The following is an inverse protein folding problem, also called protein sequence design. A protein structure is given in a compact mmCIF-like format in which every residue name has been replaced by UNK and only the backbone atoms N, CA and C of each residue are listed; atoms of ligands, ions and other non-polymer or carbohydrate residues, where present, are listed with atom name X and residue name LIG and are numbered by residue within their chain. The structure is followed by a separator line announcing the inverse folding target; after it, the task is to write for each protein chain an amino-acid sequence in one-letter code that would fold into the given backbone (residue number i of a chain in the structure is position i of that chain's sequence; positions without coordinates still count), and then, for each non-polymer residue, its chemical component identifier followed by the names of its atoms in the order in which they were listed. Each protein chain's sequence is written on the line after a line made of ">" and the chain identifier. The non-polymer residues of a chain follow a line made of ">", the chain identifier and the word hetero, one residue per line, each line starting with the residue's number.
data_IF_795170388206
#
_entry.id   IF_795170388206
#
_cell.length_a   1.000
_cell.length_b   1.000
_cell.length_c   1.000
_cell.angle_alpha   90.00
_cell.angle_beta   90.00
_cell.angle_gamma   90.00
#
_symmetry.space_group_name_H-M   'P 1'
#
loop_
_entity.id
_entity.type
_entity.pdbx_description
1 polymer ?
#
# COMPACT_ATOMS: atom_id res chain seq x y z
N UNK A 1 19.79 12.15 3.87
CA UNK A 1 18.18 12.41 3.34
C UNK A 1 18.05 11.00 4.35
N UNK A 2 16.53 11.55 4.71
CA UNK A 2 15.72 10.53 5.84
C UNK A 2 15.84 9.32 5.17
N UNK A 3 16.02 8.37 6.10
CA UNK A 3 15.73 6.83 5.64
C UNK A 3 14.35 6.64 5.20
N UNK A 4 14.43 5.37 3.98
CA UNK A 4 13.36 5.17 3.72
C UNK A 4 12.50 4.50 5.24
N UNK A 5 11.31 4.63 5.24
CA UNK A 5 10.22 3.65 6.17
C UNK A 5 10.84 2.52 5.79
N UNK A 6 11.13 1.10 6.87
CA UNK A 6 11.12 -0.10 6.27
C UNK A 6 9.59 -0.46 6.21
N UNK A 7 9.63 -1.41 5.63
CA UNK A 7 8.26 -2.17 5.32
C UNK A 7 8.65 -3.53 5.67
N UNK A 8 8.22 -4.44 7.02
CA UNK A 8 8.68 -5.70 6.54
C UNK A 8 7.03 -7.00 6.17
N UNK A 9 8.08 -7.82 6.13
CA UNK A 9 7.16 -8.67 5.27
C UNK A 9 7.30 -10.29 6.04
N UNK A 10 6.40 -11.13 6.16
CA UNK A 10 6.22 -12.11 6.38
C UNK A 10 5.27 -13.19 6.28
N UNK A 11 5.27 -14.42 5.80
CA UNK A 11 3.77 -15.13 5.72
C UNK A 11 3.64 -16.20 7.10
N UNK A 12 2.63 -15.89 7.17
CA UNK A 12 1.95 -16.94 8.58
C UNK A 12 1.75 -18.70 8.16
N UNK A 13 2.11 -19.37 9.06
CA UNK A 13 1.49 -20.55 9.22
C UNK A 13 0.23 -20.92 8.00
N UNK A 14 -0.66 -20.13 8.42
CA UNK A 14 -1.93 -20.35 7.55
C UNK A 14 -1.80 -19.88 6.38
N UNK A 15 -0.75 -19.39 5.68
CA UNK A 15 -0.88 -18.87 4.22
C UNK A 15 -0.45 -17.18 4.11
N UNK A 16 -1.38 -16.75 5.11
CA UNK A 16 -1.33 -15.21 5.31
C UNK A 16 -0.49 -14.44 4.97
N UNK A 17 -0.53 -13.52 3.95
CA UNK A 17 0.97 -12.89 4.29
C UNK A 17 0.71 -11.62 5.10
N UNK A 18 1.48 -11.18 5.76
CA UNK A 18 1.67 -10.37 6.35
C UNK A 18 2.48 -8.92 5.61
N UNK A 19 2.02 -7.63 6.10
CA UNK A 19 3.08 -6.38 5.51
C UNK A 19 2.94 -5.72 6.84
N UNK A 20 4.21 -5.18 7.37
CA UNK A 20 4.22 -4.07 8.71
C UNK A 20 4.43 -2.81 8.04
N UNK A 21 4.24 -1.69 7.95
CA UNK A 21 4.61 -0.40 7.38
C UNK A 21 5.16 0.66 9.26
N UNK A 22 6.67 0.68 8.92
CA UNK A 22 7.11 1.03 10.07
C UNK A 22 7.49 2.79 9.90
N UNK A 23 7.13 3.19 9.88
CA UNK A 23 6.86 4.86 9.41
C UNK A 23 5.96 5.32 8.16
N UNK A 24 6.44 6.51 8.27
CA UNK A 24 5.59 6.89 6.55
C UNK A 24 5.26 5.92 6.06
N UNK A 25 4.23 5.52 5.07
CA UNK A 25 3.86 5.00 3.90
C UNK A 25 4.10 5.95 2.62
N UNK A 26 4.89 6.00 1.54
CA UNK A 26 5.21 7.05 0.84
C UNK A 26 5.28 6.33 -0.50
N UNK A 27 5.36 7.21 -1.63
CA UNK A 27 6.23 7.04 -2.61
C UNK A 27 7.36 6.22 -2.79
N UNK A 28 8.17 6.18 -1.96
CA UNK A 28 9.85 5.90 -1.80
C UNK A 28 9.84 4.33 -1.47
N UNK A 29 8.51 3.86 -0.62
CA UNK A 29 8.81 2.54 -0.39
C UNK A 29 7.38 1.76 -0.66
N UNK A 30 6.45 2.55 -1.43
CA UNK A 30 5.65 1.88 -2.27
C UNK A 30 5.63 0.92 -3.49
N UNK A 31 7.04 1.38 -3.91
CA UNK A 31 6.89 0.64 -5.69
C UNK A 31 7.29 -0.76 -5.21
N UNK A 32 8.17 -0.83 -4.00
CA UNK A 32 8.78 -2.44 -3.92
C UNK A 32 7.67 -3.15 -3.12
N UNK A 33 6.52 -2.62 -2.33
CA UNK A 33 5.15 -2.93 -1.36
C UNK A 33 4.53 -3.89 -3.03
N UNK A 34 4.34 -2.95 -4.28
CA UNK A 34 3.57 -3.38 -5.11
C UNK A 34 4.45 -4.75 -5.84
N UNK A 35 6.13 -4.53 -6.48
CA UNK A 35 6.36 -5.52 -6.69
C UNK A 35 6.49 -6.59 -6.00
N UNK A 36 6.05 -6.85 -4.38
CA UNK A 36 6.65 -7.60 -3.79
C UNK A 36 5.02 -8.30 -3.39
N UNK A 37 3.39 -7.38 -3.60
CA UNK A 37 3.17 -7.49 -3.41
C UNK A 37 2.17 -8.82 -5.03
N UNK A 38 2.48 -8.08 -6.33
CA UNK A 38 2.54 -8.91 -7.26
C UNK A 38 3.46 -10.33 -7.42
N UNK A 39 4.40 -10.56 -6.92
CA UNK A 39 4.95 -11.47 -6.94
C UNK A 39 4.59 -12.91 -5.93
N UNK A 40 3.48 -12.22 -4.73
CA UNK A 40 2.84 -13.18 -3.51
C UNK A 40 2.19 -13.40 -4.38
N UNK A 41 1.32 -12.53 -5.08
CA UNK A 41 0.02 -13.06 -5.35
C UNK A 41 -0.20 -13.66 -6.58
N UNK A 42 0.77 -13.72 -7.67
CA UNK A 42 1.44 -14.49 -8.64
C UNK A 42 1.73 -16.25 -8.03
N UNK A 43 2.13 -16.17 -7.33
CA UNK A 43 2.39 -17.04 -6.45
C UNK A 43 1.57 -18.01 -5.29
N UNK A 44 0.15 -17.56 -5.94
CA UNK A 44 -0.98 -17.97 -5.03
C UNK A 44 -1.14 -17.54 -4.07
N UNK A 45 -1.14 -16.76 -3.12
CA UNK A 45 -0.91 -15.51 -2.16
C UNK A 45 -2.82 -15.14 -2.72
N UNK A 46 -3.74 -15.16 -1.34
CA UNK A 46 -4.98 -14.81 -1.31
C UNK A 46 -5.94 -13.96 -0.34
N UNK A 47 -4.63 -14.12 1.32
CA UNK A 47 -5.11 -13.59 2.10
C UNK A 47 -3.57 -12.21 2.61
N UNK A 48 -4.02 -11.00 3.03
CA UNK A 48 -3.47 -10.01 3.35
C UNK A 48 -3.45 -9.76 4.31
N UNK A 49 -2.73 -8.89 5.71
CA UNK A 49 -2.68 -7.81 6.12
C UNK A 49 -1.91 -6.85 6.20
N UNK A 50 -2.19 -5.85 6.33
CA UNK A 50 -1.78 -4.30 6.00
C UNK A 50 -2.01 -4.09 7.58
N UNK A 51 -0.79 -4.06 8.15
CA UNK A 51 -0.49 -3.64 9.69
C UNK A 51 0.14 -2.41 9.53
N UNK A 52 -0.40 -1.05 10.22
CA UNK A 52 -0.22 0.28 10.37
C UNK A 52 0.31 0.89 11.85
N UNK A 53 0.01 0.01 12.57
CA UNK A 53 0.33 0.05 14.08
C UNK A 53 1.47 1.39 14.01
N UNK A 54 2.75 1.27 13.75
CA UNK A 54 3.82 2.35 13.63
C UNK A 54 3.95 3.26 12.18
N UNK A 55 2.51 3.51 11.65
CA UNK A 55 2.47 4.39 10.45
C UNK A 55 1.58 5.46 10.84
N UNK A 56 2.30 6.47 10.62
CA UNK A 56 1.70 7.90 11.00
C UNK A 56 1.10 8.37 10.24
N UNK A 57 1.27 8.38 8.93
CA UNK A 57 0.55 9.09 7.73
C UNK A 57 1.13 7.74 6.48
N UNK A 58 -0.17 8.31 5.63
CA UNK A 58 0.18 7.56 4.08
C UNK A 58 0.03 9.16 2.95
N UNK A 59 0.92 8.67 2.15
CA UNK A 59 0.57 9.69 1.51
C UNK A 59 -0.08 9.12 -0.33
N UNK A 60 -0.48 10.44 -1.39
CA UNK A 60 -1.75 9.70 -2.29
C UNK A 60 -0.68 8.42 -2.85
N UNK A 61 0.57 8.45 -3.15
CA UNK A 61 1.08 7.62 -3.78
C UNK A 61 1.10 6.07 -3.37
N UNK A 62 1.15 5.78 -1.67
CA UNK A 62 1.23 4.66 -1.18
C UNK A 62 -0.32 4.50 -0.86
N UNK A 63 -1.14 4.95 -0.74
CA UNK A 63 -2.66 4.86 -0.99
C UNK A 63 -3.06 4.70 -2.23
N UNK A 64 -3.12 4.89 -3.45
CA UNK A 64 -2.75 4.13 -4.38
C UNK A 64 -2.54 3.08 -4.61
N UNK A 65 -1.64 2.72 -4.54
CA UNK A 65 -0.81 1.31 -4.13
C UNK A 65 -1.29 0.68 -3.71
N UNK A 66 -2.11 0.31 -2.62
CA UNK A 66 -3.14 0.01 -1.68
C UNK A 66 -4.28 -0.51 -2.60
N UNK A 67 -4.83 0.46 -3.22
CA UNK A 67 -5.94 0.55 -4.38
C UNK A 67 -5.29 -0.52 -5.37
N UNK A 68 -4.21 -0.26 -6.07
CA UNK A 68 -3.47 -1.33 -7.12
C UNK A 68 -3.29 -2.52 -6.27
N UNK A 69 -2.89 -2.81 -5.79
CA UNK A 69 -3.01 -4.41 -4.82
C UNK A 69 -4.07 -4.81 -4.41
N UNK A 70 -5.41 -4.41 -4.18
CA UNK A 70 -6.47 -4.56 -3.48
C UNK A 70 -7.27 -5.48 -4.64
N UNK A 71 -7.41 -4.61 -5.75
CA UNK A 71 -7.74 -4.27 -7.32
C UNK A 71 -7.39 -5.65 -8.02
N UNK A 72 -6.19 -5.59 -7.85
CA UNK A 72 -5.26 -7.01 -8.40
C UNK A 72 -5.86 -8.42 -7.80
N UNK A 73 -5.28 -8.35 -6.61
CA UNK A 73 -5.84 -9.43 -5.58
C UNK A 73 -7.60 -9.73 -5.84
N UNK A 74 -8.41 -8.63 -5.66
CA UNK A 74 -9.74 -9.10 -5.97
C UNK A 74 -10.28 -9.84 -7.37
N UNK A 75 -9.19 -9.86 -8.27
CA UNK A 75 -9.55 -11.23 -9.42
C UNK A 75 -9.74 -11.97 -8.91
N UNK A 76 -9.26 -12.99 -7.62
CA UNK A 76 -8.92 -14.43 -7.32
C UNK A 76 -10.28 -14.59 -6.79
N UNK A 77 -10.63 -15.73 -6.83
CA UNK A 77 -11.56 -15.94 -5.46
C UNK A 77 -11.53 -15.92 -4.33
N UNK A 78 -12.33 -15.68 -3.47
CA UNK A 78 -11.98 -15.58 -1.96
C UNK A 78 -10.96 -14.96 -1.31
N UNK A 79 -10.23 -14.13 -1.59
CA UNK A 79 -9.73 -13.41 -1.58
C UNK A 79 -9.54 -11.88 -0.74
N UNK A 80 -8.75 -11.76 0.55
CA UNK A 80 -9.24 -10.67 1.47
C UNK A 80 -8.17 -10.47 1.84
N UNK A 81 -7.95 -8.49 1.94
CA UNK A 81 -7.08 -7.95 2.20
C UNK A 81 -7.86 -7.21 3.80
N UNK A 82 -6.97 -7.44 5.27
CA UNK A 82 -7.72 -6.52 6.30
C UNK A 82 -6.69 -5.35 6.22
N UNK A 83 -6.92 -4.37 6.64
CA UNK A 83 -6.19 -3.15 7.53
C UNK A 83 -6.52 -3.16 8.62
N UNK A 84 -5.41 -2.98 9.44
CA UNK A 84 -5.23 -3.46 11.27
C UNK A 84 -4.50 -2.33 11.47
N UNK A 85 -4.81 -2.06 12.97
CA UNK A 85 -4.06 -1.10 13.50
C UNK A 85 -3.53 0.58 13.24
N UNK A 86 -4.76 0.95 12.40
CA UNK A 86 -4.57 2.57 11.74
C UNK A 86 -4.89 2.92 12.68
N UNK A 87 -3.98 4.10 12.95
CA UNK A 87 -4.57 5.58 13.30
C UNK A 87 -6.19 6.44 13.30
N UNK A 88 -6.71 6.94 13.68
CA UNK A 88 -7.66 7.60 13.31
C UNK A 88 -7.48 8.46 11.95
N UNK A 89 -6.07 9.06 11.78
CA UNK A 89 -5.86 9.91 10.34
C UNK A 89 -5.96 9.18 9.49
N UNK A 90 -5.27 8.06 9.72
CA UNK A 90 -5.20 6.82 8.10
C UNK A 90 -6.78 6.55 7.99
N UNK A 91 -6.96 5.82 9.52
CA UNK A 91 -9.05 5.60 8.79
C UNK A 91 -9.36 6.33 8.07
N UNK A 92 -9.32 7.91 8.41
CA UNK A 92 -10.30 8.71 8.00
C UNK A 92 -10.17 9.34 6.58
N UNK A 93 -8.34 8.90 6.55
CA UNK A 93 -7.89 8.84 4.80
C UNK A 93 -8.18 7.45 4.00
N UNK A 94 -8.75 6.65 4.35
CA UNK A 94 -9.03 5.20 3.58
C UNK A 94 -10.51 5.57 3.52
N UNK A 95 -10.86 6.27 4.46
CA UNK A 95 -12.67 6.32 4.34
C UNK A 95 -12.96 7.30 3.64
N UNK A 96 -12.26 8.36 3.46
CA UNK A 96 -12.39 9.65 2.67
C UNK A 96 -11.88 9.65 0.93
N UNK A 97 -11.12 8.09 1.00
CA UNK A 97 -10.86 7.90 -0.72
C UNK A 97 -11.47 6.76 -1.18
N UNK A 98 -12.37 6.49 -0.57
CA UNK A 98 -13.22 4.70 -0.61
C UNK A 98 -12.29 3.67 -0.51
N UNK A 99 -11.59 3.94 -0.17
CA UNK A 99 -10.44 2.69 0.23
C UNK A 99 -11.21 1.25 1.47
N UNK A 100 -11.50 1.99 2.39
CA UNK A 100 -12.34 1.13 2.93
C UNK A 100 -13.74 0.14 2.20
N UNK A 101 -13.70 0.53 0.92
CA UNK A 101 -14.79 0.16 0.12
C UNK A 101 -14.35 -1.49 -0.61
N UNK A 102 -12.85 -1.42 -0.58
CA UNK A 102 -12.24 -2.19 -1.27
C UNK A 102 -11.37 -3.25 -0.37
N UNK A 103 -11.49 -3.15 0.70
CA UNK A 103 -11.01 -4.03 1.54
C UNK A 103 -11.66 -3.97 3.47
N UNK A 104 -11.18 -4.74 3.78
CA UNK A 104 -11.75 -4.69 5.67
C UNK A 104 -10.47 -4.16 6.47
N UNK A 105 -11.39 -2.90 7.02
CA UNK A 105 -10.71 -1.91 7.77
C UNK A 105 -10.91 -2.56 9.20
N UNK A 106 -10.40 -3.10 10.20
CA UNK A 106 -10.56 -3.70 11.38
C UNK A 106 -10.56 -2.12 12.56
N UNK A 107 -11.79 -1.65 12.55
CA UNK A 107 -11.73 -0.49 13.33
C UNK A 107 -11.91 -0.90 14.85
N UNK A 108 -12.30 -1.79 15.33
CA UNK A 108 -12.44 -2.68 16.88
C UNK A 108 -10.74 -3.62 16.99
N UNK A 109 -10.09 -3.40 16.43
CA UNK A 109 -9.41 -4.22 16.64
C UNK A 109 -9.28 -5.78 17.22
N UNK A 110 -10.09 -6.26 16.43
CA UNK A 110 -10.42 -7.58 16.12
C UNK A 110 -10.32 -8.95 15.55
N UNK A 111 -9.58 -8.56 14.64
CA UNK A 111 -8.89 -9.53 13.33
C UNK A 111 -7.58 -10.12 14.01
N UNK A 112 -7.39 -11.12 13.96
CA UNK A 112 -5.78 -11.50 14.27
C UNK A 112 -5.67 -11.39 15.75
N UNK A 113 -6.18 -11.22 16.62
CA UNK A 113 -5.71 -10.46 18.04
C UNK A 113 -4.83 -11.08 18.53
N UNK A 114 -4.98 -12.93 18.20
CA UNK A 114 -3.90 -13.24 19.26
C UNK A 114 -2.25 -13.48 18.59
N UNK A 115 -2.26 -13.12 17.16
CA UNK A 115 -0.79 -13.20 16.65
C UNK A 115 -0.16 -11.58 16.44
N UNK A 116 -1.57 -10.88 16.46
CA UNK A 116 -0.80 -9.15 16.58
C UNK A 116 0.54 -8.83 17.70
N UNK A 117 0.19 -9.38 18.60
CA UNK A 117 1.37 -8.53 19.73
C UNK A 117 2.68 -9.82 19.48
N UNK A 118 2.43 -10.92 19.15
CA UNK A 118 3.79 -11.89 18.89
C UNK A 118 4.47 -10.85 17.69
N UNK A 119 3.59 -10.58 16.65
CA UNK A 119 4.33 -9.90 15.47
C UNK A 119 4.95 -8.60 16.12
N UNK A 120 4.49 -8.19 16.52
CA UNK A 120 4.40 -6.39 17.37
C UNK A 120 6.30 -6.52 18.21
N UNK A 121 5.84 -7.87 19.07
CA UNK A 121 7.44 -8.05 19.65
C UNK A 121 8.31 -8.40 19.28
N UNK A 122 8.29 -9.11 17.92
CA UNK A 122 9.10 -9.97 17.30
C UNK A 122 10.31 -9.51 15.38
N UNK A 123 8.64 -8.14 15.14
CA UNK A 123 8.97 -7.15 14.29
C UNK A 123 10.14 -7.41 13.67
N UNK A 124 11.41 -6.74 14.17
CA UNK A 124 12.30 -6.06 14.14
C UNK A 124 13.20 -7.00 13.81
N UNK A 125 13.05 -8.88 13.99
CA UNK A 125 13.45 -9.40 13.50
C UNK A 125 13.19 -10.31 11.85
N UNK A 126 12.15 -9.33 11.19
CA UNK A 126 11.91 -9.68 10.57
C UNK A 126 12.45 -9.37 8.94
N UNK A 127 12.14 -9.94 8.05
CA UNK A 127 12.50 -9.41 6.91
C UNK A 127 11.94 -8.23 6.32
N UNK A 128 12.45 -7.01 5.93
CA UNK A 128 12.16 -5.81 5.45
C UNK A 128 11.87 -6.16 3.64
N UNK A 129 11.63 -5.06 3.20
CA UNK A 129 11.56 -5.26 1.90
C UNK A 129 12.95 -4.37 1.67
N UNK A 130 13.76 -5.01 0.71
CA UNK A 130 15.11 -4.29 0.07
C UNK A 130 14.46 -2.89 -0.47
N UNK A 131 15.41 -1.26 -0.17
CA UNK A 131 14.99 -0.32 -1.23
C UNK A 131 15.66 0.15 -1.82
N UNK A 132 15.63 -0.12 -3.04
CA UNK A 132 16.45 0.24 -4.48
C UNK A 132 16.39 1.56 -4.97
N UNK A 133 17.27 2.30 -5.26
CA UNK A 133 16.49 4.19 -5.62
C UNK A 133 15.29 3.70 -6.97
N UNK A 134 14.97 4.28 -7.10
CA UNK A 134 13.97 4.11 -8.20
C UNK A 134 14.20 4.87 -9.23
N UNK A 135 14.70 4.79 -10.85
CA UNK A 135 14.91 5.73 -11.27
C UNK A 135 13.72 6.43 -11.42
N UNK A 136 14.02 8.09 -12.12
CA UNK A 136 13.27 9.22 -12.29
C UNK A 136 12.17 8.96 -12.82
N UNK A 137 11.98 8.00 -13.97
CA UNK A 137 11.04 7.65 -15.11
C UNK A 137 10.30 6.79 -14.41
N UNK A 138 11.00 5.63 -13.69
CA UNK A 138 10.19 4.52 -13.26
C UNK A 138 9.33 4.69 -11.86
N UNK A 139 9.72 6.22 -11.20
CA UNK A 139 8.92 6.97 -10.11
C UNK A 139 7.82 7.65 -10.71
N UNK A 140 8.20 8.13 -11.67
CA UNK A 140 6.93 9.42 -12.34
C UNK A 140 5.81 8.29 -12.96
N UNK A 141 6.21 7.05 -13.57
CA UNK A 141 4.90 6.12 -13.44
C UNK A 141 4.55 5.53 -12.60
N UNK A 142 4.88 5.33 -11.51
CA UNK A 142 4.08 4.23 -10.61
C UNK A 142 3.49 5.69 -9.47
N UNK A 143 3.62 6.69 -9.75
CA UNK A 143 2.96 8.04 -9.01
C UNK A 143 1.60 7.99 -10.11
N UNK A 144 1.70 8.58 -11.28
CA UNK A 144 0.90 8.47 -12.07
C UNK A 144 0.03 7.12 -11.48
N UNK A 145 -0.12 6.27 -12.17
CA UNK A 145 -0.48 4.72 -12.03
C UNK A 145 -1.14 4.81 -10.72
N UNK A 146 -0.77 5.05 -9.27
CA UNK A 146 -1.57 5.02 -8.32
C UNK A 146 -2.07 6.08 -8.15
N UNK A 147 -2.28 7.24 -8.64
CA UNK A 147 -3.34 8.27 -8.66
C UNK A 147 -4.19 7.74 -9.30
N UNK A 148 -4.18 7.38 -10.72
CA UNK A 148 -4.89 6.83 -11.38
C UNK A 148 -6.23 5.20 -10.81
N UNK A 149 -5.10 4.49 -9.73
CA UNK A 149 -5.74 3.75 -9.16
C UNK A 149 -6.53 4.43 -7.91
N UNK A 150 -6.40 5.55 -7.39
CA UNK A 150 -7.58 6.03 -6.46
C UNK A 150 -8.95 7.00 -7.54
N UNK A 151 -8.94 7.32 -8.33
CA UNK A 151 -10.16 7.62 -9.54
C UNK A 151 -10.42 6.60 -9.57
N UNK A 152 -10.09 5.39 -9.71
CA UNK A 152 -10.81 4.15 -10.21
C UNK A 152 -11.23 3.92 -8.81
N UNK A 153 -10.97 3.95 -7.58
CA UNK A 153 -11.88 3.45 -6.52
C UNK A 153 -12.96 4.31 -6.40
N UNK A 154 -12.87 5.58 -6.63
CA UNK A 154 -13.90 6.58 -5.86
C UNK A 154 -13.78 7.61 -6.93
N UNK A 155 -15.22 7.94 -7.46
CA UNK A 155 -15.39 9.14 -8.77
C UNK A 155 -15.42 10.08 -7.86
N UNK A 156 -15.61 10.69 -7.00
CA UNK A 156 -15.36 11.86 -6.01
C UNK A 156 -13.51 12.35 -6.10
N UNK A 157 -12.63 10.87 -6.66
CA UNK A 157 -11.38 11.64 -6.25
C UNK A 157 -11.02 12.39 -7.23
N UNK A 158 -11.63 12.31 -8.58
CA UNK A 158 -11.32 13.07 -9.87
C UNK A 158 -11.11 14.28 -9.50
N UNK A 159 -11.71 15.21 -9.08
CA UNK A 159 -11.13 16.73 -8.90
C UNK A 159 -10.14 16.79 -7.83
N UNK A 160 -9.68 15.99 -6.89
CA UNK A 160 -8.55 15.74 -5.94
C UNK A 160 -7.33 15.75 -6.43
N UNK A 161 -7.52 14.99 -7.44
CA UNK A 161 -6.01 13.79 -8.22
C UNK A 161 -6.11 14.48 -9.92
N UNK A 162 -6.61 15.15 -10.03
CA UNK A 162 -7.12 15.77 -11.48
C UNK A 162 -5.66 16.43 -12.05
N UNK A 163 -5.12 17.64 -11.08
CA UNK A 163 -3.85 18.01 -11.60
C UNK A 163 -2.82 18.12 -11.37
N UNK A 164 -2.43 16.86 -10.05
CA UNK A 164 -1.04 16.15 -9.94
C UNK A 164 -1.18 14.82 -11.06
N UNK A 165 -2.35 14.57 -11.69
CA UNK A 165 -2.31 13.10 -13.11
C UNK A 165 -1.50 14.73 -13.76
N UNK A 166 -2.33 15.00 -14.57
CA UNK A 166 -1.90 16.24 -15.32
C UNK A 166 -0.50 16.60 -15.86
N UNK A 167 0.05 16.86 -14.12
CA UNK A 167 1.33 17.06 -13.98
C UNK A 167 2.16 15.75 -14.39
N UNK A 168 2.26 15.17 -14.38
CA UNK A 168 2.90 13.73 -14.24
C UNK A 168 2.88 12.70 -15.51
N UNK A 169 1.94 13.46 -16.09
CA UNK A 169 1.73 12.92 -17.42
C UNK A 169 2.46 13.59 -18.86
N UNK A 170 2.44 14.97 -18.53
CA UNK A 170 3.54 16.12 -18.89
C UNK A 170 5.10 16.00 -18.93
N UNK A 171 5.26 15.49 -17.37
CA UNK A 171 6.72 15.00 -17.05
C UNK A 171 7.26 13.69 -17.68
N UNK A 172 6.26 12.94 -17.69
CA UNK A 172 6.51 11.67 -18.43
C UNK A 172 6.81 11.71 -20.22
N UNK A 173 5.91 12.67 -20.55
CA UNK A 173 6.10 12.74 -21.68
C UNK A 173 7.57 13.91 -21.89
N UNK A 174 8.50 14.68 -21.25
CA UNK A 174 9.26 15.39 -21.79
C UNK A 174 10.24 14.59 -21.11
N UNK A 175 9.95 13.33 -20.15
CA UNK A 175 11.17 12.99 -19.90
C UNK A 175 11.59 11.86 -21.24
N UNK A 176 10.55 10.98 -22.02
CA UNK A 176 10.82 10.17 -23.15
C UNK A 176 10.96 10.82 -24.03
N UNK A 177 11.04 12.28 -24.63
CA UNK A 177 11.72 12.88 -25.46
C UNK A 177 12.88 13.34 -25.12
N UNK A 178 13.55 13.70 -24.18
CA UNK A 178 15.11 13.75 -23.46
C UNK A 178 15.64 12.58 -23.60
#
# INVERSE_FOLDING_TARGET
>A
MNPVAPIYVGQLQNGVIWIRVEGKGSFKNSSELKEFASIVINKGAKEFVIDLENCPVMDSTFMGTLVGITRNLSKIDQSRIDVINANSRNEQLLVSLGIDKLLSLDEDNKVHQDIRDDISEHIENGHYLEHEEVDSLKGAIHALEAHQELIKAEKNNVPRFKDVIHFLEQELKDKKQS
#
